data_IF_503185425922
#
_entry.id   IF_503185425922
#
_cell.length_a   1.000
_cell.length_b   1.000
_cell.length_c   1.000
_cell.angle_alpha   90.00
_cell.angle_beta   90.00
_cell.angle_gamma   90.00
#
_symmetry.space_group_name_H-M   'P 1'
#
loop_
_entity.id
_entity.type
_entity.pdbx_description
1 polymer ?
#
# COMPACT_ATOMS: atom_id res chain seq x y z
N UNK A 1 -10.80 -1.99 9.68
CA UNK A 1 -10.67 -1.01 9.34
C UNK A 1 -10.01 -0.84 7.97
N UNK A 2 -10.14 -0.62 6.57
CA UNK A 2 -9.16 0.14 5.62
C UNK A 2 -9.20 1.21 4.80
N UNK A 3 -8.89 2.07 4.55
CA UNK A 3 -8.47 3.03 3.32
C UNK A 3 -8.73 2.84 2.17
N UNK A 4 -9.18 3.55 1.49
CA UNK A 4 -9.54 3.63 -0.04
C UNK A 4 -8.31 4.75 -0.66
N UNK A 5 -8.10 5.26 -1.79
CA UNK A 5 -6.94 5.87 -1.93
C UNK A 5 -7.76 6.55 -2.79
N UNK A 6 -7.50 8.01 -3.43
CA UNK A 6 -7.75 8.46 -4.73
C UNK A 6 -7.77 7.83 -6.05
N UNK A 7 -8.61 7.52 -6.91
CA UNK A 7 -8.89 6.79 -8.22
C UNK A 7 -8.77 5.31 -7.93
N UNK A 8 -8.98 4.84 -6.77
CA UNK A 8 -9.45 3.47 -6.82
C UNK A 8 -11.19 3.15 -7.32
N UNK A 9 -10.90 2.01 -7.76
CA UNK A 9 -12.19 1.72 -8.06
C UNK A 9 -13.18 0.97 -7.54
N UNK A 10 -14.23 1.14 -7.08
CA UNK A 10 -15.29 0.35 -6.18
C UNK A 10 -16.83 0.10 -7.10
N UNK A 11 -17.28 -0.83 -6.31
CA UNK A 11 -18.89 -0.91 -6.41
C UNK A 11 -19.90 -0.63 -5.44
N UNK A 12 -20.32 0.30 -5.35
CA UNK A 12 -21.44 0.95 -5.01
C UNK A 12 -22.66 0.11 -4.75
N UNK A 13 -23.22 -0.90 -3.56
CA UNK A 13 -24.15 -1.59 -3.80
C UNK A 13 -25.79 -1.08 -3.12
N UNK A 14 -24.82 0.01 -2.32
CA UNK A 14 -26.68 0.58 -1.72
C UNK A 14 -25.98 2.61 -1.13
N UNK A 15 -26.94 3.00 -1.20
CA UNK A 15 -26.48 4.66 -0.91
C UNK A 15 -27.71 4.84 0.95
N UNK A 16 -26.95 5.49 1.53
CA UNK A 16 -28.53 6.31 2.17
C UNK A 16 -27.52 6.82 3.31
N UNK A 17 -28.01 8.06 3.32
CA UNK A 17 -27.73 9.40 4.59
C UNK A 17 -26.85 9.54 4.09
N UNK A 18 -26.06 9.96 2.81
CA UNK A 18 -25.12 10.46 2.48
C UNK A 18 -23.84 9.86 2.28
N UNK A 19 -24.23 8.24 3.09
CA UNK A 19 -23.20 6.96 2.54
C UNK A 19 -23.61 6.66 1.70
N UNK A 20 -22.27 5.53 0.92
CA UNK A 20 -22.64 4.46 0.33
C UNK A 20 -21.66 3.26 0.90
N UNK A 21 -22.39 2.07 0.27
CA UNK A 21 -21.70 0.98 1.26
C UNK A 21 -21.08 0.21 -0.22
N UNK A 22 -19.95 0.56 -0.37
CA UNK A 22 -18.74 0.19 -1.00
C UNK A 22 -18.48 -1.30 -1.10
N UNK A 23 -17.53 -1.96 -2.64
CA UNK A 23 -16.72 -3.16 -2.36
C UNK A 23 -15.85 -2.53 -3.03
N UNK A 24 -14.52 -2.16 -2.58
CA UNK A 24 -13.14 -2.25 -3.27
C UNK A 24 -12.92 -3.21 -4.41
N UNK A 25 -13.32 -2.49 -5.81
CA UNK A 25 -12.72 -3.89 -6.88
C UNK A 25 -11.44 -4.63 -6.55
N UNK A 26 -10.42 -3.83 -5.91
CA UNK A 26 -8.75 -3.98 -6.23
C UNK A 26 -8.88 -5.38 -5.23
N UNK A 27 -9.59 -5.18 -4.28
CA UNK A 27 -9.35 -6.15 -2.96
C UNK A 27 -10.43 -6.61 -2.65
N UNK A 28 -11.68 -6.68 -2.57
CA UNK A 28 -12.90 -7.05 -2.30
C UNK A 28 -13.22 -6.76 -1.47
N UNK A 29 -12.94 -6.01 -0.15
CA UNK A 29 -13.29 -5.37 0.92
C UNK A 29 -14.14 -4.46 0.66
N UNK A 30 -15.11 -4.96 1.76
CA UNK A 30 -16.67 -3.96 1.84
C UNK A 30 -16.50 -2.72 3.02
N UNK A 31 -17.00 -1.96 2.98
CA UNK A 31 -17.48 -0.81 3.79
C UNK A 31 -17.91 0.47 3.13
N UNK A 32 -18.36 1.57 4.28
CA UNK A 32 -19.22 2.49 3.67
C UNK A 32 -17.80 3.73 3.85
N UNK A 33 -18.28 4.76 2.88
CA UNK A 33 -17.49 6.12 2.29
C UNK A 33 -18.67 6.63 2.15
N UNK A 34 -18.26 8.32 2.31
CA UNK A 34 -19.06 9.51 2.33
C UNK A 34 -19.75 9.55 0.55
N UNK A 35 -20.83 9.51 0.30
CA UNK A 35 -20.94 9.61 -0.94
C UNK A 35 -20.42 10.63 -2.08
N UNK A 36 -20.44 11.86 -1.47
CA UNK A 36 -19.74 12.88 -2.05
C UNK A 36 -18.31 12.92 -2.56
N UNK A 37 -17.75 11.75 -1.81
CA UNK A 37 -16.23 11.08 -2.38
C UNK A 37 -15.92 10.16 -3.34
N UNK A 38 -16.80 9.93 -3.59
CA UNK A 38 -17.24 8.83 -5.37
C UNK A 38 -17.57 10.16 -6.40
N UNK A 39 -16.91 9.45 -6.86
CA UNK A 39 -17.16 9.80 -8.81
C UNK A 39 -17.53 9.03 -9.65
N UNK A 40 -18.76 8.96 -10.94
CA UNK A 40 -18.77 8.49 -11.82
C UNK A 40 -17.58 7.89 -12.33
N UNK A 41 -17.48 6.57 -13.31
CA UNK A 41 -16.60 6.43 -13.31
C UNK A 41 -15.86 6.83 -14.72
N UNK A 42 -14.75 7.14 -14.73
CA UNK A 42 -14.33 7.44 -15.50
C UNK A 42 -14.54 7.03 -17.12
N UNK A 43 -14.90 7.60 -18.66
CA UNK A 43 -14.90 7.08 -19.78
C UNK A 43 -14.11 5.87 -20.13
N UNK A 44 -12.84 6.50 -19.82
CA UNK A 44 -11.65 6.01 -20.13
C UNK A 44 -10.61 5.46 -19.02
N UNK A 45 -9.70 4.19 -18.49
CA UNK A 45 -9.21 3.69 -17.54
C UNK A 45 -8.35 4.44 -17.12
N UNK A 46 -7.33 4.38 -16.08
CA UNK A 46 -6.43 4.79 -15.34
C UNK A 46 -4.84 3.84 -15.68
N UNK A 47 -4.23 5.13 -16.36
CA UNK A 47 -2.93 4.80 -16.92
C UNK A 47 -1.82 4.83 -16.24
N UNK A 48 -1.73 5.88 -15.11
CA UNK A 48 -0.46 5.89 -14.30
C UNK A 48 -0.92 5.55 -12.75
N UNK A 49 0.01 5.64 -12.23
CA UNK A 49 -0.39 5.64 -10.41
C UNK A 49 0.86 6.60 -10.07
N UNK A 50 0.61 7.56 -8.68
CA UNK A 50 1.63 7.98 -8.15
C UNK A 50 2.80 7.13 -7.31
N UNK A 51 4.32 7.08 -7.36
CA UNK A 51 4.98 6.08 -7.63
C UNK A 51 5.55 6.78 -6.62
N UNK A 52 5.88 7.43 -5.65
CA UNK A 52 6.47 8.21 -4.42
C UNK A 52 5.46 8.36 -3.24
N UNK A 53 5.42 7.89 -2.14
CA UNK A 53 4.74 8.04 -1.02
C UNK A 53 3.61 9.24 -0.79
N UNK A 54 3.91 10.64 -1.20
CA UNK A 54 2.74 11.87 -1.23
C UNK A 54 3.66 12.61 -2.74
N UNK A 55 2.53 12.87 -3.40
CA UNK A 55 2.41 14.09 -4.09
C UNK A 55 1.60 15.32 -4.44
N UNK A 56 1.68 16.40 -4.53
CA UNK A 56 0.66 17.12 -5.25
C UNK A 56 -0.17 16.90 -6.72
N UNK A 57 -0.96 17.92 -6.62
CA UNK A 57 -1.40 18.13 -7.71
C UNK A 57 -1.86 19.68 -7.81
N UNK A 58 -1.65 20.24 -8.80
CA UNK A 58 -1.53 21.83 -9.16
C UNK A 58 -2.64 22.23 -10.05
N UNK A 59 -3.30 23.23 -9.59
CA UNK A 59 -4.36 23.87 -10.82
C UNK A 59 -3.96 24.32 -11.97
N UNK A 60 -2.62 24.55 -12.39
CA UNK A 60 -1.80 24.95 -13.47
C UNK A 60 -0.52 23.83 -13.75
N UNK A 61 -0.04 23.96 -14.56
CA UNK A 61 1.40 23.38 -15.42
C UNK A 61 2.08 24.14 -14.36
N UNK A 62 2.34 24.41 -13.15
CA UNK A 62 3.17 25.36 -12.35
C UNK A 62 2.76 25.02 -11.12
N UNK A 63 3.90 24.41 -10.05
CA UNK A 63 4.13 24.02 -9.29
C UNK A 63 4.14 25.28 -7.64
N UNK A 64 3.79 26.53 -8.51
CA UNK A 64 3.40 27.80 -7.83
C UNK A 64 2.34 27.90 -7.82
N UNK A 65 1.42 27.15 -8.81
CA UNK A 65 -0.02 27.09 -8.86
C UNK A 65 -0.98 26.90 -7.44
N UNK A 66 -1.87 26.82 -7.30
CA UNK A 66 -2.64 26.35 -5.97
C UNK A 66 -2.62 24.80 -6.09
N UNK A 67 -2.68 24.24 -4.79
CA UNK A 67 -2.92 22.85 -4.92
C UNK A 67 -4.43 22.37 -5.05
N UNK A 68 -4.50 21.67 -5.89
CA UNK A 68 -5.98 21.22 -6.51
C UNK A 68 -5.80 19.08 -5.65
N UNK A 69 -5.23 18.70 -4.92
CA UNK A 69 -5.29 17.57 -4.70
C UNK A 69 -3.84 17.17 -3.79
N UNK A 70 -4.28 16.50 -2.63
CA UNK A 70 -3.30 15.68 -1.97
C UNK A 70 -3.18 14.30 -2.70
N UNK A 71 -2.35 13.49 -3.31
CA UNK A 71 -2.30 12.32 -3.91
C UNK A 71 -1.16 11.20 -2.74
N UNK A 72 -1.68 10.02 -2.77
CA UNK A 72 -0.43 9.20 -1.91
C UNK A 72 -0.19 8.48 -2.69
N UNK A 73 1.17 7.35 -2.73
CA UNK A 73 1.11 6.25 -3.63
C UNK A 73 0.13 5.26 -3.89
N UNK A 74 0.22 4.87 -4.99
CA UNK A 74 -0.90 3.81 -5.51
C UNK A 74 -2.26 4.80 -6.22
N UNK A 75 -2.41 5.92 -5.84
CA UNK A 75 -2.76 6.71 -6.36
C UNK A 75 -3.53 6.58 -7.98
N UNK A 76 -4.46 6.44 -8.40
CA UNK A 76 -4.76 6.02 -9.82
C UNK A 76 -5.17 7.44 -10.83
N UNK A 77 -3.98 7.42 -12.03
CA UNK A 77 -4.33 8.61 -12.75
C UNK A 77 -4.62 8.51 -13.96
N UNK A 78 -5.36 9.01 -14.62
CA UNK A 78 -5.44 9.15 -16.39
C UNK A 78 -4.69 9.89 -16.47
N UNK A 79 -3.71 9.83 -17.54
CA UNK A 79 -2.85 10.78 -18.27
C UNK A 79 -4.04 11.37 -19.33
N UNK A 80 -3.96 12.59 -19.28
CA UNK A 80 -5.32 13.20 -20.43
C UNK A 80 -4.44 14.09 -21.26
N UNK A 81 -2.93 14.86 -20.74
CA UNK A 81 -2.00 15.50 -21.61
C UNK A 81 -0.63 15.60 -21.01
N UNK A 82 0.41 15.77 -21.77
CA UNK A 82 1.56 15.95 -20.95
C UNK A 82 2.70 16.94 -21.25
N UNK A 83 2.85 18.30 -20.26
CA UNK A 83 3.65 19.22 -20.30
C UNK A 83 5.08 18.37 -19.56
N UNK A 84 6.34 19.34 -20.23
CA UNK A 84 7.75 19.79 -19.84
C UNK A 84 7.46 19.45 -18.24
N UNK A 85 7.57 18.48 -17.58
CA UNK A 85 7.99 18.00 -16.49
C UNK A 85 6.54 17.71 -15.62
N UNK A 86 5.42 17.90 -16.08
CA UNK A 86 4.29 17.73 -15.83
C UNK A 86 3.40 16.72 -16.41
N UNK A 87 2.34 16.05 -15.98
CA UNK A 87 1.00 15.33 -16.50
C UNK A 87 -0.13 15.97 -16.01
N UNK A 88 -1.36 15.99 -16.64
CA UNK A 88 -2.55 16.52 -16.64
C UNK A 88 -3.33 15.26 -15.91
N UNK A 89 -4.03 15.25 -15.21
CA UNK A 89 -5.03 14.60 -14.42
C UNK A 89 -5.99 14.74 -14.12
N UNK A 90 -7.40 14.27 -13.66
CA UNK A 90 -8.25 14.23 -13.22
C UNK A 90 -8.21 14.84 -12.18
N UNK A 91 -7.60 15.06 -11.61
CA UNK A 91 -6.94 15.89 -10.46
C UNK A 91 -6.44 16.80 -10.55
N UNK A 92 -5.84 17.70 -11.43
CA UNK A 92 -5.04 18.38 -11.95
C UNK A 92 -3.38 18.26 -12.71
N UNK A 93 -2.88 18.74 -12.73
CA UNK A 93 -1.48 18.87 -12.71
C UNK A 93 -0.25 17.92 -11.82
N UNK A 94 0.11 16.91 -12.08
CA UNK A 94 1.08 16.44 -11.02
C UNK A 94 2.25 16.10 -11.99
N UNK A 95 3.51 16.31 -11.04
CA UNK A 95 5.00 16.34 -11.17
C UNK A 95 5.09 15.23 -12.05
N UNK A 96 5.59 14.72 -12.97
CA UNK A 96 5.90 13.75 -13.97
C UNK A 96 7.10 12.72 -13.42
N UNK A 97 8.05 13.25 -13.15
CA UNK A 97 8.88 12.67 -11.78
C UNK A 97 8.24 11.01 -10.32
N UNK A 98 6.93 12.08 -10.48
CA UNK A 98 6.02 11.30 -9.40
C UNK A 98 5.28 10.11 -9.75
N UNK A 99 4.95 10.13 -10.95
CA UNK A 99 4.13 9.08 -11.15
C UNK A 99 4.94 7.65 -12.36
N UNK A 100 4.67 7.06 -12.35
CA UNK A 100 4.71 5.40 -13.16
C UNK A 100 3.33 5.09 -13.81
N UNK A 101 3.84 4.34 -14.96
CA UNK A 101 3.10 3.99 -15.56
C UNK A 101 2.25 2.45 -15.07
N UNK A 102 0.68 2.43 -15.39
CA UNK A 102 0.37 1.18 -14.60
C UNK A 102 0.82 -0.21 -15.30
N UNK A 103 0.91 -0.05 -16.94
CA UNK A 103 1.27 -1.12 -17.94
C UNK A 103 3.03 -1.08 -17.40
N UNK A 104 3.69 -0.99 -16.68
CA UNK A 104 4.85 -1.27 -16.09
C UNK A 104 5.39 -1.18 -14.68
N UNK A 105 4.89 -2.31 -13.70
CA UNK A 105 4.47 -2.46 -12.94
C UNK A 105 6.30 -2.26 -12.31
N UNK A 106 6.29 -2.55 -10.85
CA UNK A 106 8.07 -2.97 -10.25
C UNK A 106 7.80 -4.16 -10.38
N UNK A 107 8.94 -4.87 -10.20
CA UNK A 107 8.72 -6.59 -9.91
C UNK A 107 9.11 -6.70 -8.45
N UNK A 108 9.69 -5.58 -7.28
CA UNK A 108 9.98 -5.86 -6.05
C UNK A 108 9.31 -5.23 -5.37
N UNK A 109 8.49 -5.90 -4.29
CA UNK A 109 7.71 -5.03 -3.59
C UNK A 109 8.17 -4.52 -2.28
N UNK A 110 9.44 -5.47 -1.94
CA UNK A 110 10.53 -4.59 -0.80
C UNK A 110 10.75 -3.01 -1.55
N UNK A 111 11.22 -2.94 -2.57
CA UNK A 111 11.95 -2.11 -2.78
C UNK A 111 10.76 -0.72 -2.70
N UNK A 112 9.17 -0.68 -2.49
CA UNK A 112 8.09 -0.08 -2.65
C UNK A 112 7.85 0.08 -1.45
N UNK A 113 7.97 -0.99 -0.30
CA UNK A 113 7.85 -0.94 1.23
C UNK A 113 9.21 0.28 1.62
N UNK A 114 10.35 0.14 0.95
CA UNK A 114 11.72 0.90 1.51
C UNK A 114 11.66 2.18 1.00
N UNK A 115 10.36 2.45 0.19
CA UNK A 115 9.97 4.17 0.09
C UNK A 115 8.95 4.64 1.06
N UNK A 116 8.17 3.97 1.78
CA UNK A 116 7.24 4.10 2.92
C UNK A 116 7.86 4.27 4.56
N UNK A 117 9.66 3.97 4.41
CA UNK A 117 10.44 4.06 5.62
C UNK A 117 10.26 5.98 6.08
N UNK A 118 9.58 5.21 7.55
CA UNK A 118 9.29 6.40 8.81
C UNK A 118 7.96 6.71 8.64
N UNK A 119 7.11 6.20 7.66
CA UNK A 119 5.58 6.80 7.48
C UNK A 119 5.39 5.96 8.79
N UNK A 120 3.85 6.92 9.72
CA UNK A 120 3.58 6.61 10.83
C UNK A 120 2.64 5.39 10.81
N UNK A 121 2.81 4.53 12.26
CA UNK A 121 1.80 3.61 11.85
C UNK A 121 0.56 3.86 12.69
N UNK A 122 -0.17 3.41 11.65
CA UNK A 122 -1.47 3.61 11.43
C UNK A 122 -2.66 2.40 11.31
N UNK A 123 -3.17 1.97 12.62
CA UNK A 123 -4.48 0.64 12.71
C UNK A 123 -5.36 0.65 11.42
N UNK A 124 -5.45 -0.06 10.36
CA UNK A 124 -6.62 -0.03 9.17
C UNK A 124 -5.99 0.91 8.42
N UNK A 125 -4.26 1.38 8.15
CA UNK A 125 -3.95 2.36 7.30
C UNK A 125 -3.26 1.40 5.79
N UNK A 126 -3.63 1.85 4.83
CA UNK A 126 -2.84 1.66 3.65
C UNK A 126 -2.41 2.61 2.94
N UNK A 127 -1.49 3.63 3.56
CA UNK A 127 -0.89 4.79 2.60
C UNK A 127 -0.18 5.35 3.15
N UNK A 128 0.71 6.32 3.09
CA UNK A 128 1.99 7.40 3.09
C UNK A 128 1.54 8.40 4.02
N UNK A 129 -0.46 8.52 4.56
CA UNK A 129 -0.14 9.14 5.21
C UNK A 129 -0.74 8.51 7.13
N UNK A 130 -0.68 6.91 6.86
CA UNK A 130 -0.55 6.11 7.91
C UNK A 130 -0.64 4.71 7.77
N UNK A 131 0.13 3.87 8.07
CA UNK A 131 -0.19 2.28 7.40
C UNK A 131 0.49 1.13 8.53
N UNK A 132 -0.83 0.28 8.41
CA UNK A 132 -0.32 -0.80 9.57
C UNK A 132 0.94 -1.94 8.57
N UNK A 133 0.91 -2.94 9.56
CA UNK A 133 1.86 -4.02 9.02
C UNK A 133 1.46 -4.36 8.33
N UNK A 134 0.18 -5.01 7.85
CA UNK A 134 -0.58 -5.36 6.25
C UNK A 134 -0.49 -4.84 5.40
N UNK A 135 -1.16 -3.46 5.71
CA UNK A 135 -0.96 -2.50 4.83
C UNK A 135 0.04 -2.33 4.27
N UNK A 136 1.50 -2.52 4.64
CA UNK A 136 2.37 -2.19 4.42
C UNK A 136 2.65 -3.31 3.02
N UNK A 137 2.74 -4.53 3.59
CA UNK A 137 2.91 -5.56 2.46
C UNK A 137 1.58 -5.51 1.15
N UNK A 138 0.48 -5.43 1.77
CA UNK A 138 -0.46 -5.12 0.45
C UNK A 138 -0.09 -4.04 -0.17
N UNK A 139 0.37 -2.40 0.05
CA UNK A 139 0.46 -1.45 -0.74
C UNK A 139 1.43 -1.92 -1.74
N UNK A 140 2.58 -2.64 -1.42
CA UNK A 140 3.95 -3.11 -2.36
C UNK A 140 3.83 -3.76 -3.16
N UNK A 141 2.91 -5.08 -2.37
CA UNK A 141 2.35 -6.03 -3.78
C UNK A 141 1.47 -5.33 -4.20
N UNK A 142 0.07 -4.79 -4.35
CA UNK A 142 -0.19 -4.39 -5.30
C UNK A 142 -0.08 -3.15 -6.40
N UNK A 143 1.13 -2.59 -5.68
CA UNK A 143 1.83 -1.34 -7.04
C UNK A 143 3.15 -2.26 -7.65
N UNK A 144 3.37 -3.76 -7.48
CA UNK A 144 4.16 -4.68 -7.82
C UNK A 144 3.06 -5.81 -9.19
N UNK A 145 1.47 -5.43 -8.74
CA UNK A 145 0.52 -6.20 -9.83
C UNK A 145 0.41 -7.38 -9.03
N UNK A 146 0.47 -7.48 -7.99
CA UNK A 146 0.37 -8.98 -7.18
C UNK A 146 -0.68 -8.73 -6.00
N UNK A 147 -1.79 -9.41 -6.32
CA UNK A 147 -2.57 -9.83 -5.60
C UNK A 147 -2.26 -10.13 -3.90
N UNK A 148 -2.81 -8.80 -3.03
CA UNK A 148 -1.95 -9.07 -1.86
C UNK A 148 -3.45 -8.96 -0.60
N UNK A 149 -4.26 -9.80 -0.19
CA UNK A 149 -5.21 -9.57 0.60
C UNK A 149 -5.18 -8.46 1.93
N UNK A 150 -6.37 -7.65 2.02
CA UNK A 150 -5.72 -6.60 3.24
C UNK A 150 -5.69 -7.01 4.36
N UNK A 151 -5.73 -8.41 4.89
CA UNK A 151 -5.56 -8.80 6.65
C UNK A 151 -4.50 -9.41 6.78
N UNK A 152 -3.17 -9.83 7.84
CA UNK A 152 -2.56 -10.37 8.16
C UNK A 152 -2.68 -11.84 7.58
N UNK A 153 -3.72 -12.30 8.81
CA UNK A 153 -4.21 -13.73 8.93
C UNK A 153 -4.34 -13.82 7.10
N UNK A 154 -5.31 -13.26 6.59
CA UNK A 154 -5.45 -13.46 5.47
C UNK A 154 -4.65 -13.78 4.56
N UNK A 155 -3.17 -12.91 4.59
CA UNK A 155 -2.33 -12.81 3.48
C UNK A 155 -1.24 -14.28 4.11
N UNK A 156 -1.38 -14.56 5.38
CA UNK A 156 -0.99 -15.66 6.14
C UNK A 156 -1.15 -16.98 5.42
N UNK A 157 -2.93 -17.01 5.01
CA UNK A 157 -3.32 -18.35 4.19
C UNK A 157 -2.97 -18.25 3.01
N UNK A 158 -3.54 -17.16 2.15
CA UNK A 158 -3.30 -17.36 0.55
C UNK A 158 -1.95 -16.58 -0.23
N UNK A 159 -0.92 -15.77 0.43
CA UNK A 159 0.37 -16.01 0.06
C UNK A 159 1.57 -16.87 0.08
N UNK A 160 2.24 -17.04 -0.88
CA UNK A 160 3.15 -17.84 -1.06
C UNK A 160 3.22 -19.28 -0.73
N UNK A 161 4.52 -20.23 -0.91
CA UNK A 161 4.62 -21.10 -0.05
C UNK A 161 5.19 -21.15 1.80
N UNK A 162 4.91 -22.17 2.23
CA UNK A 162 5.22 -22.29 3.89
C UNK A 162 6.88 -22.69 3.85
N UNK A 163 8.14 -22.19 4.22
CA UNK A 163 9.15 -22.63 4.67
C UNK A 163 8.96 -23.48 5.47
N UNK A 164 10.09 -24.21 5.57
CA UNK A 164 10.55 -25.40 6.70
C UNK A 164 11.34 -23.96 7.97
N UNK A 165 11.38 -24.60 9.33
CA UNK A 165 11.51 -23.66 10.12
C UNK A 165 13.23 -23.01 10.05
N UNK A 166 13.94 -23.77 9.73
CA UNK A 166 15.21 -23.64 9.33
C UNK A 166 16.20 -23.49 7.88
N UNK A 167 14.97 -22.65 7.04
CA UNK A 167 15.21 -22.44 5.47
C UNK A 167 15.90 -20.93 5.79
N UNK A 168 16.85 -20.76 4.81
CA UNK A 168 17.42 -19.03 5.21
C UNK A 168 16.40 -18.56 4.35
N UNK A 169 16.32 -17.43 5.24
CA UNK A 169 15.16 -16.32 4.80
C UNK A 169 16.50 -15.05 3.82
N UNK A 170 15.43 -14.95 2.58
CA UNK A 170 15.87 -13.80 1.56
C UNK A 170 14.66 -13.01 1.59
N UNK A 171 15.71 -11.89 0.84
CA UNK A 171 14.60 -10.14 0.27
C UNK A 171 13.17 -11.12 -0.31
N UNK A 172 12.31 -10.23 0.34
CA UNK A 172 10.57 -10.52 -0.15
C UNK A 172 10.14 -11.84 0.63
N UNK A 173 10.68 -12.45 1.48
CA UNK A 173 9.67 -13.39 2.53
C UNK A 173 9.43 -12.99 3.36
N UNK A 174 8.30 -13.27 3.65
CA UNK A 174 7.33 -12.88 5.05
C UNK A 174 7.10 -13.19 6.04
N UNK A 175 7.44 -12.96 7.27
CA UNK A 175 7.10 -13.74 8.40
C UNK A 175 6.03 -13.12 9.39
N UNK A 176 5.39 -14.24 9.70
CA UNK A 176 3.74 -13.39 10.49
C UNK A 176 4.12 -14.23 11.61
N UNK A 177 3.41 -13.19 13.04
CA UNK A 177 3.35 -13.83 14.05
C UNK A 177 1.81 -13.54 13.96
N UNK A 178 1.04 -13.55 15.46
CA UNK A 178 -0.30 -13.47 15.61
C UNK A 178 -0.70 -12.26 15.51
N UNK A 179 -1.69 -11.65 14.55
CA UNK A 179 -1.91 -10.57 14.38
C UNK A 179 -0.72 -9.91 13.41
N UNK A 180 0.33 -9.82 13.28
CA UNK A 180 1.32 -9.49 12.70
C UNK A 180 1.85 -9.77 11.63
N UNK A 181 2.42 -8.74 10.52
CA UNK A 181 3.64 -9.59 9.39
C UNK A 181 4.77 -8.28 9.15
N UNK A 182 5.81 -9.27 8.64
CA UNK A 182 7.01 -8.22 8.08
C UNK A 182 7.12 -9.24 6.53
N UNK A 183 8.12 -7.85 6.53
CA UNK A 183 8.65 -8.47 4.57
C UNK A 183 10.27 -8.34 5.16
N UNK A 184 11.12 -9.69 4.98
CA UNK A 184 12.23 -9.63 4.63
C UNK A 184 13.04 -8.79 3.75
N UNK A 185 14.30 -8.07 4.22
CA UNK A 185 14.67 -7.60 2.96
C UNK A 185 16.79 -8.05 2.52
N UNK A 186 16.88 -8.58 3.84
CA UNK A 186 17.76 -9.57 3.60
C UNK A 186 17.54 -10.92 4.34
N UNK A 187 18.84 -11.65 4.89
CA UNK A 187 18.32 -13.01 5.53
C UNK A 187 18.06 -12.55 7.23
N UNK A 188 18.89 -11.48 7.56
CA UNK A 188 18.80 -10.85 8.80
C UNK A 188 17.89 -9.63 9.53
N UNK A 189 17.46 -9.09 8.46
CA UNK A 189 16.79 -7.80 8.40
C UNK A 189 15.05 -7.63 7.66
N UNK A 190 14.98 -7.87 8.78
CA UNK A 190 13.12 -7.07 8.23
C UNK A 190 13.03 -5.78 7.75
N UNK A 191 11.38 -5.19 6.91
CA UNK A 191 11.03 -3.77 7.23
C UNK A 191 9.25 -4.35 7.18
N UNK A 192 9.47 -3.55 8.23
CA UNK A 192 7.67 -3.43 8.88
C UNK A 192 7.26 -2.18 9.11
N UNK A 193 5.95 -1.93 9.61
CA UNK A 193 5.08 -0.99 10.16
C UNK A 193 4.81 -1.86 11.23
N UNK A 194 5.28 -1.07 12.34
CA UNK A 194 5.38 -1.50 13.82
C UNK A 194 4.46 -0.82 15.01
N UNK A 195 3.80 -0.93 15.66
CA UNK A 195 3.39 -0.05 16.92
C UNK A 195 4.54 0.34 18.16
N UNK A 196 5.33 -0.75 18.09
CA UNK A 196 6.50 -0.33 18.61
C UNK A 196 7.18 0.62 18.64
N UNK A 197 7.60 1.17 17.55
CA UNK A 197 8.09 2.25 17.10
C UNK A 197 7.48 3.33 16.13
N UNK A 198 6.26 3.15 16.02
CA UNK A 198 5.10 3.90 15.34
C UNK A 198 5.38 4.32 14.35
N UNK A 199 6.20 3.54 13.46
CA UNK A 199 6.31 3.88 12.38
C UNK A 199 6.77 2.63 11.23
N UNK A 200 7.21 2.87 10.35
CA UNK A 200 7.81 1.65 9.18
C UNK A 200 8.96 1.79 9.28
N UNK A 201 9.70 0.88 10.10
CA UNK A 201 11.12 0.25 10.34
C UNK A 201 12.11 -0.53 9.69
N UNK A 202 13.12 -0.62 9.42
CA UNK A 202 13.84 -1.85 9.57
C UNK A 202 14.60 -2.51 10.90
N UNK A 203 14.03 -3.70 11.18
CA UNK A 203 14.64 -4.35 12.46
C UNK A 203 15.64 -5.32 11.95
N UNK A 204 16.04 -5.95 13.18
CA UNK A 204 16.71 -7.19 13.35
C UNK A 204 15.65 -8.37 13.42
N UNK A 205 15.67 -9.35 12.64
CA UNK A 205 14.85 -10.50 12.79
C UNK A 205 15.28 -11.00 13.95
N UNK A 206 16.01 -10.89 14.89
CA UNK A 206 16.34 -11.72 16.21
C UNK A 206 15.85 -10.72 17.38
N UNK A 207 15.86 -9.73 16.81
CA UNK A 207 15.57 -8.39 17.77
C UNK A 207 13.93 -8.18 17.68
N UNK A 208 13.26 -8.23 16.69
CA UNK A 208 12.04 -8.38 16.74
C UNK A 208 11.51 -9.62 17.01
N UNK A 209 11.65 -11.01 16.78
CA UNK A 209 11.56 -11.97 17.42
C UNK A 209 11.77 -12.00 19.37
N UNK A 210 12.71 -11.58 19.67
CA UNK A 210 12.94 -11.53 21.03
C UNK A 210 11.83 -10.50 21.50
N UNK A 211 12.00 -9.11 21.40
CA UNK A 211 10.70 -8.09 21.70
C UNK A 211 9.65 -8.94 21.44
N UNK A 212 8.80 -9.25 20.56
CA UNK A 212 7.49 -9.58 20.35
C UNK A 212 7.41 -10.44 21.16
N UNK A 213 8.32 -11.65 21.90
CA UNK A 213 7.74 -12.81 22.66
C UNK A 213 7.80 -11.91 23.72
N UNK A 214 8.74 -11.27 24.56
CA UNK A 214 8.68 -10.20 25.58
C UNK A 214 7.51 -9.73 25.94
N UNK A 215 6.97 -8.90 24.63
CA UNK A 215 5.45 -8.07 24.80
C UNK A 215 4.46 -8.75 25.18
N UNK A 216 4.34 -10.63 24.82
CA UNK A 216 3.57 -11.48 25.30
C UNK A 216 2.45 -11.58 23.96
N UNK A 217 3.22 -11.06 22.75
CA UNK A 217 2.27 -11.37 21.36
C UNK A 217 2.59 -12.29 20.79
N UNK A 218 3.82 -13.33 21.43
CA UNK A 218 3.85 -14.84 20.88
C UNK A 218 4.84 -15.00 19.83
N UNK A 219 5.18 -16.27 19.38
CA UNK A 219 6.23 -16.26 18.59
C UNK A 219 5.78 -16.41 17.01
N UNK A 220 6.78 -16.78 16.06
CA UNK A 220 7.03 -16.45 14.76
C UNK A 220 5.78 -18.01 14.78
N UNK A 221 4.61 -17.60 13.71
CA UNK A 221 3.79 -18.25 13.71
C UNK A 221 4.20 -19.12 12.19
N UNK A 222 4.75 -18.27 10.82
CA UNK A 222 5.25 -19.40 9.71
C UNK A 222 5.78 -17.88 8.92
N UNK A 223 7.08 -18.09 8.27
CA UNK A 223 7.81 -17.85 7.37
C UNK A 223 7.00 -18.48 5.87
N UNK A 224 6.84 -17.59 5.02
CA UNK A 224 6.76 -17.68 3.31
C UNK A 224 7.21 -17.31 2.27
N UNK A 225 7.30 -17.60 1.28
CA UNK A 225 8.04 -17.51 0.21
C UNK A 225 7.34 -17.25 -0.69
N UNK A 226 6.90 -16.10 -1.37
CA UNK A 226 6.55 -15.98 -2.68
C UNK A 226 6.94 -16.70 -3.53
N UNK A 227 5.81 -17.80 -4.39
CA UNK A 227 6.53 -17.90 -6.35
C UNK A 227 6.41 -16.88 -6.88
N UNK A 228 7.00 -15.90 -7.52
CA UNK A 228 6.92 -14.61 -8.10
C UNK A 228 7.68 -15.19 -9.41
#
# INVERSE_FOLDING_TARGET
QRQLYPGEQVTVYDEHAGWSFVKARAHGYVGYIQSQQLRPPNQAPSTHYISVPISHSYGQCDMKSGITALLVMGSQLQNLQEETGFIKTQFGWVPKQHVQALSDPPSDPVAVAEKLLGVPYLWGGDSALGIDCSGLVRLSHMICAHNCPADSDLQQSALGAVLPPDAPLQRGDLVFWKGHVALMISEETLIHANAHRMSVTYEALSEAISRIALAGEGDVVLKKRLLL
#
